data_IF_443410622526
#
_entry.id   IF_443410622526
#
_cell.length_a   1.000
_cell.length_b   1.000
_cell.length_c   1.000
_cell.angle_alpha   90.00
_cell.angle_beta   90.00
_cell.angle_gamma   90.00
#
_symmetry.space_group_name_H-M   'P 1'
#
loop_
_entity.id
_entity.type
_entity.pdbx_description
1 polymer ?
#
# COMPACT_ATOMS: atom_id res chain seq x y z
N UNK A 1 -9.15 -12.29 -7.64
CA UNK A 1 -8.15 -12.31 -6.44
C UNK A 1 -7.77 -13.47 -5.87
N UNK A 2 -6.80 -14.32 -5.76
CA UNK A 2 -6.16 -15.40 -4.89
C UNK A 2 -5.42 -14.77 -3.86
N UNK A 3 -6.19 -14.05 -2.68
CA UNK A 3 -5.38 -13.51 -1.45
C UNK A 3 -4.88 -15.08 -0.71
N UNK A 4 -5.76 -16.05 -1.32
CA UNK A 4 -4.96 -17.66 0.18
C UNK A 4 -4.12 -17.77 -0.56
N UNK A 5 -3.78 -18.22 -2.31
CA UNK A 5 -2.75 -18.62 -2.45
C UNK A 5 -0.92 -17.35 -2.46
N UNK A 6 -1.56 -16.29 -2.21
CA UNK A 6 -0.36 -15.32 -1.94
C UNK A 6 0.07 -15.46 -0.54
N UNK A 7 -1.30 -15.59 0.72
CA UNK A 7 -0.86 -15.48 1.74
C UNK A 7 -0.06 -16.97 2.07
N UNK A 8 -0.44 -18.44 1.91
CA UNK A 8 0.37 -19.41 1.45
C UNK A 8 2.04 -19.07 1.04
N UNK A 9 2.03 -18.48 0.06
CA UNK A 9 3.63 -18.49 -0.73
C UNK A 9 3.94 -17.74 0.26
N UNK A 10 3.48 -16.60 1.11
CA UNK A 10 4.49 -15.67 1.72
C UNK A 10 5.18 -16.50 2.94
N UNK A 11 3.64 -16.82 3.63
CA UNK A 11 3.94 -17.77 4.94
C UNK A 11 5.37 -18.94 5.00
N UNK A 12 5.38 -19.51 3.50
CA UNK A 12 6.30 -20.51 2.92
C UNK A 12 7.06 -19.54 3.39
N UNK A 13 7.45 -18.40 2.37
CA UNK A 13 8.61 -18.01 2.06
C UNK A 13 9.54 -17.31 3.89
N UNK A 14 8.92 -17.19 4.83
CA UNK A 14 9.14 -17.01 6.28
C UNK A 14 9.43 -18.80 7.13
N UNK A 15 8.49 -19.15 6.73
CA UNK A 15 9.11 -20.64 7.20
C UNK A 15 10.46 -21.26 6.59
N UNK A 16 10.56 -20.56 5.52
CA UNK A 16 11.83 -21.11 4.96
C UNK A 16 13.12 -20.32 5.26
N UNK A 17 12.81 -19.36 5.82
CA UNK A 17 14.06 -18.29 6.33
C UNK A 17 14.33 -17.67 4.61
N UNK A 18 13.15 -17.64 3.86
CA UNK A 18 13.57 -16.98 2.25
C UNK A 18 13.80 -15.31 3.06
N UNK A 19 15.33 -14.90 2.39
CA UNK A 19 15.50 -13.71 2.71
C UNK A 19 15.43 -12.93 1.75
N UNK A 20 14.42 -11.89 1.58
CA UNK A 20 13.46 -11.20 0.92
C UNK A 20 14.66 -9.96 0.45
N UNK A 21 14.49 -9.37 -0.82
CA UNK A 21 15.18 -8.25 -0.95
C UNK A 21 13.93 -7.00 -1.59
N UNK A 22 14.37 -5.72 -1.58
CA UNK A 22 13.04 -5.11 -1.20
C UNK A 22 12.41 -5.03 -2.52
N UNK A 23 12.59 -5.85 -3.53
CA UNK A 23 11.87 -6.25 -4.96
C UNK A 23 10.64 -7.42 -4.11
N UNK A 24 10.82 -8.36 -3.84
CA UNK A 24 10.38 -9.22 -3.56
C UNK A 24 9.08 -8.66 -2.43
N UNK A 25 9.38 -7.80 -1.27
CA UNK A 25 8.61 -7.20 -0.42
C UNK A 25 7.71 -6.13 -0.96
N UNK A 26 8.47 -5.35 -2.22
CA UNK A 26 7.19 -4.28 -2.87
C UNK A 26 6.32 -5.80 -3.71
N UNK A 27 6.53 -6.37 -4.22
CA UNK A 27 5.78 -7.34 -4.57
C UNK A 27 4.49 -7.71 -3.37
N UNK A 28 5.59 -8.12 -2.26
CA UNK A 28 4.35 -8.76 -1.16
C UNK A 28 3.05 -7.80 -1.19
N UNK A 29 3.65 -6.70 -0.48
CA UNK A 29 3.19 -5.30 -0.13
C UNK A 29 2.02 -4.73 -1.10
N UNK A 30 2.54 -4.97 -2.60
CA UNK A 30 1.32 -4.83 -4.08
C UNK A 30 0.42 -6.07 -3.89
N UNK A 31 0.33 -7.19 -3.75
CA UNK A 31 -0.32 -8.13 -3.69
C UNK A 31 -1.06 -8.75 -2.54
N UNK A 32 -1.10 -8.11 -1.13
CA UNK A 32 -2.15 -7.94 -0.05
C UNK A 32 -2.63 -6.22 -0.22
N UNK A 33 -2.17 -5.36 -0.86
CA UNK A 33 -2.68 -4.12 -0.84
C UNK A 33 -3.89 -4.17 -1.95
N UNK A 34 -3.19 -5.06 -3.50
CA UNK A 34 -4.23 -5.15 -4.60
C UNK A 34 -5.55 -5.94 -4.15
N UNK A 35 -5.54 -7.12 -3.14
CA UNK A 35 -6.55 -8.00 -2.57
C UNK A 35 -7.26 -7.17 -1.21
N UNK A 36 -7.13 -6.04 -1.17
CA UNK A 36 -7.86 -5.42 -0.14
C UNK A 36 -7.25 -5.71 1.36
N UNK A 37 -6.58 -6.93 1.46
CA UNK A 37 -5.71 -7.07 2.80
C UNK A 37 -4.73 -5.65 3.56
N UNK A 38 -5.15 -4.71 3.21
CA UNK A 38 -4.02 -4.01 3.79
C UNK A 38 -3.82 -3.91 5.20
N UNK A 39 -4.32 -4.51 6.13
CA UNK A 39 -3.78 -4.74 7.52
C UNK A 39 -2.41 -5.62 7.21
N UNK A 40 -2.52 -6.59 6.42
CA UNK A 40 -1.29 -7.33 6.42
C UNK A 40 0.06 -6.85 5.08
N UNK A 41 -0.87 -5.47 4.27
CA UNK A 41 0.11 -4.70 3.19
C UNK A 41 1.16 -3.71 4.27
N UNK A 42 0.35 -3.08 5.24
CA UNK A 42 0.97 -2.20 6.16
C UNK A 42 1.96 -3.15 7.02
N UNK A 43 1.72 -4.34 7.61
CA UNK A 43 2.64 -4.54 8.32
C UNK A 43 3.96 -5.63 7.56
N UNK A 44 3.65 -6.06 6.17
CA UNK A 44 4.85 -6.21 5.34
C UNK A 44 5.96 -5.13 4.98
N UNK A 45 5.15 -3.71 4.59
CA UNK A 45 5.43 -2.53 4.31
C UNK A 45 6.02 -1.84 5.96
N UNK A 46 5.77 -2.05 6.70
CA UNK A 46 6.48 -1.79 8.24
C UNK A 46 7.57 -2.31 8.61
N UNK A 47 7.69 -3.73 8.67
CA UNK A 47 8.87 -4.46 8.47
C UNK A 47 9.57 -4.25 7.74
N UNK A 48 9.95 -3.41 6.27
CA UNK A 48 10.65 -3.28 5.64
C UNK A 48 11.67 -2.40 6.01
N UNK A 49 13.30 -2.63 6.18
CA UNK A 49 14.57 -2.19 6.95
C UNK A 49 14.43 -0.66 5.59
N UNK A 50 13.84 -0.70 4.51
CA UNK A 50 14.34 0.60 3.46
C UNK A 50 12.84 0.48 2.48
N UNK A 51 11.99 1.39 2.46
CA UNK A 51 11.50 1.86 1.63
C UNK A 51 11.59 2.63 0.39
N UNK A 52 11.36 2.23 -0.62
CA UNK A 52 11.09 3.15 -1.82
C UNK A 52 9.95 3.52 -2.78
N UNK A 53 10.00 4.67 -3.17
CA UNK A 53 8.86 5.65 -4.02
C UNK A 53 7.88 3.99 -4.66
N UNK A 54 8.57 2.92 -4.68
CA UNK A 54 7.36 1.82 -5.09
C UNK A 54 6.63 1.29 -4.12
N UNK A 55 7.32 0.94 -2.91
CA UNK A 55 7.03 0.75 -1.69
C UNK A 55 5.56 1.47 -1.37
N UNK A 56 5.87 2.97 -1.03
CA UNK A 56 5.09 3.65 -0.82
C UNK A 56 3.93 3.96 -1.96
N UNK A 57 4.07 3.39 -2.84
CA UNK A 57 3.32 4.09 -4.28
C UNK A 57 2.12 2.96 -4.16
N UNK A 58 3.19 1.47 -3.20
CA UNK A 58 1.79 0.38 -3.47
C UNK A 58 1.02 0.15 -2.05
N UNK A 59 1.42 0.98 -1.13
CA UNK A 59 0.42 0.88 -0.25
C UNK A 59 -0.58 1.86 -0.14
N UNK A 60 -0.08 3.45 -0.84
CA UNK A 60 -1.19 4.58 -1.01
C UNK A 60 -2.22 3.66 -1.97
N UNK A 61 -1.66 3.45 -3.05
CA UNK A 61 -3.11 2.81 -4.11
C UNK A 61 -3.69 1.68 -3.18
N UNK A 62 -3.17 1.02 -2.38
CA UNK A 62 -3.94 0.00 -1.97
C UNK A 62 -5.01 0.76 -0.95
N UNK A 63 -4.58 1.68 -0.41
CA UNK A 63 -5.90 2.20 0.82
C UNK A 63 -6.69 3.17 -0.23
N UNK A 64 -6.11 4.05 -1.47
CA UNK A 64 -6.68 4.74 -1.91
C UNK A 64 -8.19 4.07 -2.64
N UNK A 65 -7.72 2.81 -3.28
CA UNK A 65 -8.82 1.98 -3.95
C UNK A 65 -9.76 1.23 -3.28
N UNK A 66 -9.06 1.34 -1.66
CA UNK A 66 -10.24 0.26 -1.04
C UNK A 66 -11.12 1.59 -0.16
N UNK A 67 -10.80 2.68 -0.10
CA UNK A 67 -12.32 3.86 0.03
C UNK A 67 -11.19 4.36 1.56
N UNK A 68 -9.92 3.76 1.95
CA UNK A 68 -9.10 3.82 3.24
C UNK A 68 -8.20 5.44 3.07
N UNK A 69 -8.94 6.44 2.32
CA UNK A 69 -8.98 7.51 2.12
C UNK A 69 -8.11 8.34 3.09
N UNK A 70 -8.40 8.35 4.55
CA UNK A 70 -7.50 9.35 5.41
C UNK A 70 -6.03 8.59 5.72
N UNK A 71 -6.09 7.11 5.64
CA UNK A 71 -4.69 6.20 6.09
C UNK A 71 -4.08 6.40 4.07
N UNK A 72 -4.13 6.60 3.38
CA UNK A 72 -3.57 6.92 1.80
C UNK A 72 -2.91 8.44 1.81
N UNK A 73 -3.44 9.28 2.84
CA UNK A 73 -3.54 10.32 2.88
C UNK A 73 -2.04 10.73 4.06
N UNK A 74 -2.48 10.09 5.07
CA UNK A 74 -1.59 9.57 6.11
C UNK A 74 -0.29 9.09 5.58
N UNK A 75 -0.20 8.01 4.60
CA UNK A 75 0.60 7.71 4.30
C UNK A 75 1.70 8.14 2.84
N UNK A 76 0.70 9.24 2.39
CA UNK A 76 1.60 10.32 1.62
C UNK A 76 2.00 11.26 2.27
N UNK A 77 1.81 11.83 3.74
CA UNK A 77 2.55 12.50 4.86
C UNK A 77 3.76 11.97 5.05
N UNK A 78 3.95 10.86 5.50
CA UNK A 78 4.85 9.72 5.79
C UNK A 78 5.70 9.91 5.08
N UNK A 79 5.67 9.83 3.44
CA UNK A 79 6.44 9.34 2.61
C UNK A 79 7.25 10.35 2.44
N UNK A 80 6.55 11.69 3.19
CA UNK A 80 7.22 12.96 2.25
C UNK A 80 8.11 13.35 3.92
N UNK A 81 7.84 12.92 4.69
CA UNK A 81 8.68 13.33 6.06
C UNK A 81 10.03 12.20 6.18
N UNK A 82 9.86 10.74 5.53
CA UNK A 82 10.59 10.02 5.37
C UNK A 82 11.67 10.82 3.98
N UNK A 83 11.73 11.66 3.27
CA UNK A 83 12.33 12.45 2.64
C UNK A 83 12.20 11.61 1.00
N UNK A 84 11.54 11.09 1.05
CA UNK A 84 10.99 10.09 -0.40
C UNK A 84 9.98 11.21 -1.41
N UNK A 85 10.18 11.49 -2.58
CA UNK A 85 10.03 12.19 -3.40
C UNK A 85 8.73 11.82 -3.96
N UNK A 86 7.79 12.01 -3.98
CA UNK A 86 6.23 11.25 -4.49
C UNK A 86 6.71 11.90 -6.18
N UNK A 87 6.28 10.86 -6.32
CA UNK A 87 5.97 10.82 -7.99
C UNK A 87 4.49 11.00 -8.77
N UNK A 88 4.17 11.33 -9.97
CA UNK A 88 3.12 11.27 -10.81
C UNK A 88 2.03 9.99 -10.70
N UNK A 89 2.40 9.43 -9.82
CA UNK A 89 1.80 8.13 -9.73
C UNK A 89 1.35 8.08 -7.88
N UNK A 90 1.61 8.56 -7.18
CA UNK A 90 1.41 9.26 -6.25
C UNK A 90 0.34 10.13 -5.49
N UNK A 91 0.60 11.20 -6.73
CA UNK A 91 -0.55 12.63 -6.90
C UNK A 91 -1.81 12.27 -7.35
N UNK A 92 -1.88 11.09 -8.47
CA UNK A 92 -3.07 10.10 -9.36
C UNK A 92 -3.61 9.58 -7.71
N UNK A 93 -2.57 8.35 -7.21
CA UNK A 93 -3.70 7.96 -6.12
C UNK A 93 -4.08 8.56 -5.10
N UNK A 94 -3.65 9.70 -4.77
CA UNK A 94 -4.27 10.73 -3.44
C UNK A 94 -5.55 11.59 -4.06
N UNK A 95 -5.47 11.89 -5.10
CA UNK A 95 -6.16 12.84 -5.57
C UNK A 95 -7.47 12.25 -6.29
N UNK A 96 -7.40 10.49 -6.90
CA UNK A 96 -8.48 9.65 -6.27
C UNK A 96 -8.83 9.73 -5.19
N UNK A 97 -8.02 9.51 -4.32
CA UNK A 97 -8.99 9.53 -3.06
C UNK A 97 -9.97 10.92 -2.17
N UNK A 98 -8.99 11.75 -3.19
CA UNK A 98 -9.71 12.92 -2.42
C UNK A 98 -11.39 13.10 -3.15
N UNK A 99 -11.06 12.62 -4.51
CA UNK A 99 -12.10 13.07 -5.18
C UNK A 99 -13.61 11.62 -4.48
N UNK A 100 -13.16 10.46 -4.32
CA UNK A 100 -14.46 9.62 -3.53
C UNK A 100 -14.63 10.16 -2.47
N UNK A 101 -13.72 10.75 -1.55
CA UNK A 101 -14.35 11.56 -0.10
C UNK A 101 -15.42 12.89 -0.59
N UNK A 102 -14.88 13.67 -1.21
CA UNK A 102 -16.05 14.90 -1.86
C UNK A 102 -17.39 14.21 -2.40
N UNK A 103 -17.32 12.82 -3.30
CA UNK A 103 -18.27 12.08 -3.66
C UNK A 103 -19.38 11.84 -2.51
N UNK A 104 -18.70 11.27 -1.74
CA UNK A 104 -19.46 10.75 -0.64
C UNK A 104 -20.39 11.98 0.39
N UNK A 105 -19.01 13.10 0.31
CA UNK A 105 -20.15 14.29 1.20
C UNK A 105 -21.43 14.67 0.75
N UNK A 106 -21.37 14.57 -0.59
CA UNK A 106 -22.32 15.14 -1.96
C UNK A 106 -23.10 13.93 -1.69
N UNK A 107 -23.24 13.01 -1.67
CA UNK A 107 -24.37 12.11 -1.57
C UNK A 107 -24.88 12.05 -0.24
N UNK A 108 -24.48 12.85 0.71
CA UNK A 108 -25.24 13.37 2.20
C UNK A 108 -26.03 14.60 2.55
N UNK A 109 -25.96 15.00 0.64
CA UNK A 109 -26.97 16.26 1.18
C UNK A 109 -28.33 16.09 0.35
#
# INVERSE_FOLDING_TARGET
>A
KSLGMGKRLHDHMIRTGFKTDMYSDNSIVHMYAKCGSLESARQVFDEMPKRNVVSWNSIIAGCTQHRQCSDGFNLFCHMQMAGVKPDQFTFVSVLRACGDVAAMEVCKQ
#
